data_IF_039541946883
#
_entry.id   IF_039541946883
#
_cell.length_a   1.000
_cell.length_b   1.000
_cell.length_c   1.000
_cell.angle_alpha   90.00
_cell.angle_beta   90.00
_cell.angle_gamma   90.00
#
_symmetry.space_group_name_H-M   'P 1'
#
loop_
_entity.id
_entity.type
_entity.pdbx_description
1 polymer ?
#
# COMPACT_ATOMS: atom_id res chain seq x y z
N UNK A 1 3.75 14.88 -14.89
CA UNK A 1 3.99 13.78 -14.36
C UNK A 1 3.53 13.39 -12.78
N UNK A 2 3.05 12.04 -12.71
CA UNK A 2 2.83 11.88 -11.49
C UNK A 2 3.73 11.93 -10.52
N UNK A 3 3.59 12.43 -9.02
CA UNK A 3 4.40 12.25 -7.88
C UNK A 3 4.60 11.02 -7.05
N UNK A 4 6.04 10.59 -7.20
CA UNK A 4 6.29 9.16 -6.86
C UNK A 4 7.19 9.21 -5.36
N UNK A 5 6.52 8.31 -4.60
CA UNK A 5 6.74 7.89 -3.42
C UNK A 5 7.70 6.20 -3.31
N UNK A 6 8.94 6.92 -2.85
CA UNK A 6 9.40 5.03 -2.84
C UNK A 6 9.40 4.58 -1.69
N UNK A 7 9.21 3.21 -1.85
CA UNK A 7 8.71 2.32 -1.00
C UNK A 7 10.24 1.33 -0.26
N UNK A 8 10.06 2.20 0.63
CA UNK A 8 11.75 1.61 1.40
C UNK A 8 11.94 0.18 2.01
N UNK A 9 10.70 -0.59 1.74
CA UNK A 9 10.38 -2.19 1.70
C UNK A 9 11.25 -2.87 0.96
N UNK A 10 11.20 -1.97 -0.08
CA UNK A 10 11.39 -2.60 -1.54
C UNK A 10 12.65 -2.30 -2.21
N UNK A 11 12.71 -1.17 -2.16
CA UNK A 11 13.73 -0.11 -2.73
C UNK A 11 15.18 0.02 -2.22
N UNK A 12 16.40 0.41 -2.39
CA UNK A 12 17.41 0.56 -1.70
C UNK A 12 17.98 -0.87 -0.76
N UNK A 13 17.44 -1.78 -0.63
CA UNK A 13 17.55 -2.96 0.24
C UNK A 13 18.83 -3.24 0.34
N UNK A 14 19.76 -3.13 -0.81
CA UNK A 14 21.42 -2.82 -0.46
C UNK A 14 21.83 -2.47 0.69
N UNK A 15 20.61 -1.48 1.32
CA UNK A 15 21.37 -0.84 2.45
C UNK A 15 20.36 -1.11 4.06
N UNK A 16 21.04 -0.70 4.92
CA UNK A 16 20.24 -0.78 6.17
C UNK A 16 19.35 0.00 6.16
N UNK A 17 18.00 -0.48 6.82
CA UNK A 17 16.62 0.79 6.57
C UNK A 17 16.74 1.64 7.19
N UNK A 18 17.37 1.85 7.86
CA UNK A 18 17.38 3.70 8.25
C UNK A 18 18.23 4.67 7.11
N UNK A 19 19.18 3.91 6.77
CA UNK A 19 19.93 4.70 5.86
C UNK A 19 19.14 5.29 4.11
N UNK A 20 18.22 4.02 4.06
CA UNK A 20 17.28 4.06 2.94
C UNK A 20 16.55 5.45 2.18
N UNK A 21 16.67 6.30 3.54
CA UNK A 21 16.01 7.63 3.41
C UNK A 21 16.64 8.09 3.43
N UNK A 22 18.19 8.95 3.57
CA UNK A 22 18.94 9.54 2.61
C UNK A 22 19.11 8.94 1.06
N UNK A 23 19.22 7.96 0.63
CA UNK A 23 19.03 7.60 -0.46
C UNK A 23 18.42 7.51 -1.40
N UNK A 24 17.01 7.57 -1.09
CA UNK A 24 15.48 7.92 -1.95
C UNK A 24 15.81 9.82 -1.88
N UNK A 25 16.13 10.02 -0.70
CA UNK A 25 16.16 12.21 -1.32
C UNK A 25 17.02 12.08 -1.84
N UNK A 26 18.61 11.89 -2.13
CA UNK A 26 19.68 12.12 -3.03
C UNK A 26 19.01 11.46 -4.20
N UNK A 27 18.35 10.64 -4.47
CA UNK A 27 17.44 10.65 -5.90
C UNK A 27 16.59 11.11 -6.27
N UNK A 28 16.03 12.14 -5.47
CA UNK A 28 14.84 13.07 -6.06
C UNK A 28 14.08 12.74 -5.61
N UNK A 29 13.72 12.02 -4.69
CA UNK A 29 11.87 11.68 -4.15
C UNK A 29 11.44 12.49 -3.13
N UNK A 30 10.48 12.74 -3.08
CA UNK A 30 10.21 13.98 -1.95
C UNK A 30 9.71 12.76 -0.95
N UNK A 31 8.87 11.97 -1.29
CA UNK A 31 7.98 10.83 -0.45
C UNK A 31 8.08 9.36 -0.40
N UNK A 32 7.98 8.57 0.75
CA UNK A 32 8.50 7.18 0.96
C UNK A 32 7.15 6.86 1.67
N UNK A 33 7.44 5.59 1.32
CA UNK A 33 6.15 4.20 1.73
C UNK A 33 6.93 4.00 2.56
N UNK A 34 6.76 2.35 3.46
CA UNK A 34 7.28 1.04 3.78
C UNK A 34 6.39 0.36 4.33
N UNK A 35 6.45 -1.36 4.32
CA UNK A 35 5.39 -1.61 5.30
C UNK A 35 4.99 -1.50 6.90
N UNK A 36 6.15 -1.70 7.62
CA UNK A 36 6.31 -2.12 8.90
C UNK A 36 6.52 -1.09 9.49
N UNK A 37 6.69 0.21 10.33
CA UNK A 37 7.61 0.60 11.13
C UNK A 37 7.90 0.25 12.28
N UNK A 38 7.20 -0.69 12.88
CA UNK A 38 7.10 -0.60 14.02
C UNK A 38 8.42 -1.59 15.14
N UNK A 39 9.33 -2.26 14.23
CA UNK A 39 10.26 -2.44 14.79
C UNK A 39 11.49 -0.89 14.86
N UNK A 40 11.02 -0.02 14.43
CA UNK A 40 12.40 1.59 14.77
C UNK A 40 11.38 1.97 15.55
N UNK A 41 12.43 3.18 16.38
CA UNK A 41 11.87 4.32 17.52
C UNK A 41 11.26 5.05 16.43
N UNK A 42 10.05 5.69 16.84
CA UNK A 42 9.74 6.77 16.63
C UNK A 42 10.05 8.19 16.57
N UNK A 43 10.70 8.87 17.20
CA UNK A 43 12.03 9.81 17.08
C UNK A 43 13.26 9.44 16.66
N UNK A 44 13.74 8.39 16.44
CA UNK A 44 14.85 8.01 14.85
C UNK A 44 14.27 8.21 13.62
N UNK A 45 12.69 7.89 13.22
CA UNK A 45 12.06 7.68 11.74
C UNK A 45 11.56 9.22 11.72
N UNK A 46 11.25 9.88 12.45
CA UNK A 46 10.95 11.32 12.75
C UNK A 46 12.28 11.75 12.11
N UNK A 47 13.29 11.73 12.67
CA UNK A 47 14.40 12.48 12.47
C UNK A 47 15.16 12.21 11.03
N UNK A 48 15.08 10.73 10.62
CA UNK A 48 15.06 10.55 9.58
C UNK A 48 14.39 11.35 8.27
N UNK A 49 12.94 11.19 8.33
CA UNK A 49 12.10 12.10 7.27
C UNK A 49 12.03 13.53 7.15
N UNK A 50 12.79 14.21 8.93
CA UNK A 50 12.82 15.99 8.75
C UNK A 50 14.51 15.50 8.13
N UNK A 51 15.76 15.02 8.71
CA UNK A 51 16.89 15.22 8.00
C UNK A 51 16.77 15.49 6.48
N UNK A 52 15.95 14.21 6.32
CA UNK A 52 16.34 14.59 4.19
C UNK A 52 14.82 15.01 3.60
N UNK A 53 13.92 15.65 4.04
CA UNK A 53 13.10 16.73 3.56
C UNK A 53 11.80 15.83 3.34
N UNK A 54 12.10 14.44 3.44
CA UNK A 54 10.87 13.36 3.34
C UNK A 54 9.59 13.64 3.90
N UNK A 55 8.49 13.10 3.14
CA UNK A 55 7.50 12.87 3.46
C UNK A 55 6.69 11.56 3.73
N UNK A 56 6.51 11.10 4.72
CA UNK A 56 5.40 9.75 4.80
C UNK A 56 4.76 9.42 4.59
N UNK A 57 4.14 8.92 3.81
CA UNK A 57 2.74 8.75 2.38
C UNK A 57 1.52 7.74 3.01
N UNK A 58 2.50 6.85 3.24
CA UNK A 58 1.41 5.60 3.26
C UNK A 58 2.44 4.47 4.49
N UNK A 59 1.92 3.89 5.60
CA UNK A 59 2.48 2.32 6.21
C UNK A 59 1.54 1.40 6.55
N UNK A 60 1.56 0.17 6.77
CA UNK A 60 1.17 -1.15 6.69
C UNK A 60 0.37 -0.80 8.41
N UNK A 61 -0.40 -1.23 8.43
CA UNK A 61 -1.02 -1.65 9.59
C UNK A 61 -0.66 -2.90 9.98
N UNK A 62 -0.11 -3.51 11.42
CA UNK A 62 0.37 -5.06 11.53
C UNK A 62 -0.43 -5.69 10.77
N UNK A 63 0.16 -7.00 9.94
CA UNK A 63 -0.43 -7.75 9.59
C UNK A 63 -1.15 -8.78 10.55
N UNK A 64 -0.43 -8.98 11.91
CA UNK A 64 -0.62 -9.81 13.18
C UNK A 64 0.36 -9.50 13.57
N UNK A 65 -0.27 -9.91 15.12
CA UNK A 65 0.61 -9.82 16.04
C UNK A 65 0.12 -7.89 16.77
N UNK A 66 0.68 -7.32 18.00
CA UNK A 66 0.66 -6.53 18.89
C UNK A 66 1.59 -5.43 19.45
N UNK A 67 2.70 -6.21 19.04
CA UNK A 67 4.41 -5.42 18.76
C UNK A 67 5.16 -5.92 18.31
N UNK A 68 5.95 -4.85 18.24
CA UNK A 68 7.26 -5.18 16.80
C UNK A 68 7.41 -7.08 16.93
N UNK A 69 8.17 -7.29 17.99
CA UNK A 69 8.40 -8.78 17.69
C UNK A 69 7.15 -9.78 17.27
N UNK A 70 6.04 -9.52 17.68
CA UNK A 70 4.77 -10.73 17.44
C UNK A 70 4.32 -9.92 15.79
N UNK A 71 4.77 -8.70 15.22
CA UNK A 71 4.22 -8.53 13.90
C UNK A 71 5.48 -8.49 13.06
N UNK A 72 6.87 -9.33 13.21
CA UNK A 72 7.67 -9.66 13.11
C UNK A 72 7.26 -11.15 12.92
N UNK A 73 7.33 -11.92 13.53
CA UNK A 73 6.96 -12.79 13.91
C UNK A 73 5.71 -13.68 12.91
N UNK A 74 4.60 -13.13 12.89
CA UNK A 74 3.58 -13.01 12.31
C UNK A 74 3.40 -12.88 10.58
N UNK A 75 4.50 -11.72 10.16
CA UNK A 75 4.52 -11.55 9.18
C UNK A 75 5.42 -12.98 8.44
N UNK A 76 6.69 -13.20 9.01
CA UNK A 76 7.27 -14.60 8.80
C UNK A 76 6.57 -15.51 8.82
N UNK A 77 5.59 -16.05 9.65
CA UNK A 77 4.63 -17.16 9.49
C UNK A 77 3.38 -17.12 8.59
N UNK A 78 3.81 -15.97 7.49
CA UNK A 78 2.60 -15.96 7.03
C UNK A 78 1.49 -14.70 6.80
N UNK A 79 1.28 -14.62 7.99
CA UNK A 79 0.06 -13.56 8.29
C UNK A 79 0.16 -12.53 7.40
N UNK A 80 -1.25 -11.68 6.55
CA UNK A 80 -1.50 -11.08 5.77
C UNK A 80 -2.27 -10.13 5.56
N UNK A 81 -2.69 -9.56 7.21
CA UNK A 81 -4.26 -8.83 7.61
C UNK A 81 -4.72 -9.10 8.72
N UNK A 82 -5.68 -9.25 9.09
CA UNK A 82 -6.29 -9.74 10.14
C UNK A 82 -7.76 -9.11 10.20
N UNK A 83 -8.17 -7.88 8.98
CA UNK A 83 -9.31 -7.18 8.73
C UNK A 83 -10.40 -8.29 8.00
N UNK A 84 -10.50 -8.94 7.36
CA UNK A 84 -11.38 -10.30 6.72
C UNK A 84 -11.58 -11.18 7.94
N UNK A 85 -10.63 -11.13 8.81
CA UNK A 85 -10.04 -12.58 10.07
C UNK A 85 -11.54 -12.98 11.10
N UNK A 86 -12.09 -13.56 10.89
CA UNK A 86 -13.33 -13.84 12.10
C UNK A 86 -12.53 -14.93 12.96
N UNK A 87 -13.00 -14.10 14.25
CA UNK A 87 -12.25 -14.35 15.47
C UNK A 87 -11.05 -13.65 15.67
N UNK A 88 -10.70 -12.75 14.88
CA UNK A 88 -9.41 -11.61 15.00
C UNK A 88 -9.98 -10.11 15.02
N UNK A 89 -11.01 -10.08 15.66
CA UNK A 89 -11.40 -8.30 15.60
C UNK A 89 -10.16 -7.84 16.71
N UNK A 90 -10.42 -8.08 17.70
CA UNK A 90 -9.71 -7.63 19.12
C UNK A 90 -8.14 -7.12 18.56
N UNK A 91 -7.49 -8.24 17.87
CA UNK A 91 -5.90 -7.50 17.63
C UNK A 91 -6.14 -6.97 16.01
N UNK A 92 -7.26 -7.00 15.25
CA UNK A 92 -7.43 -6.01 14.38
C UNK A 92 -7.38 -4.53 14.87
N UNK A 93 -8.14 -4.75 15.91
CA UNK A 93 -8.46 -3.48 16.43
C UNK A 93 -7.04 -2.62 17.16
N UNK A 94 -6.82 -3.12 17.99
CA UNK A 94 -5.02 -3.21 18.21
C UNK A 94 -4.19 -3.15 17.52
N UNK A 95 -4.22 -3.40 16.16
CA UNK A 95 -3.33 -3.12 14.78
C UNK A 95 -3.37 -1.95 14.57
N UNK A 96 -4.64 -1.65 14.46
CA UNK A 96 -5.07 -0.23 14.05
C UNK A 96 -4.51 0.66 14.94
N UNK A 97 -5.19 0.93 16.86
CA UNK A 97 -4.52 1.76 17.51
C UNK A 97 -3.17 1.97 17.54
N UNK A 98 -2.15 0.76 17.37
CA UNK A 98 -0.58 0.91 17.03
C UNK A 98 -0.36 1.77 16.13
N UNK A 99 -0.77 1.34 14.96
CA UNK A 99 -1.03 2.13 13.32
C UNK A 99 -0.90 3.44 13.39
N UNK A 100 -2.29 4.17 14.17
CA UNK A 100 -2.77 5.66 14.37
C UNK A 100 -1.75 6.47 14.94
N UNK A 101 -1.34 5.55 16.00
CA UNK A 101 -0.01 6.46 16.68
C UNK A 101 1.23 6.30 16.44
N UNK A 102 1.67 5.67 15.27
CA UNK A 102 2.59 5.82 14.30
C UNK A 102 2.16 6.68 13.26
N UNK A 103 0.85 6.86 12.76
CA UNK A 103 0.60 7.65 11.85
C UNK A 103 0.38 9.70 12.18
N UNK A 104 0.37 9.62 13.56
CA UNK A 104 0.11 10.77 14.34
C UNK A 104 1.34 11.70 14.26
N UNK A 105 2.73 10.57 15.05
CA UNK A 105 3.94 10.75 14.96
C UNK A 105 4.39 11.34 13.71
N UNK A 106 4.45 10.51 12.95
CA UNK A 106 5.03 10.51 11.88
C UNK A 106 4.08 11.34 10.51
N UNK A 107 3.50 12.25 11.09
CA UNK A 107 2.48 12.91 10.43
C UNK A 107 1.94 12.12 8.98
N UNK A 108 1.81 10.61 8.89
CA UNK A 108 1.86 9.86 8.09
C UNK A 108 0.03 10.20 7.74
N UNK A 109 -0.87 10.55 6.45
CA UNK A 109 -1.84 10.25 6.05
C UNK A 109 -2.56 9.44 5.86
N UNK A 110 -1.84 7.95 5.37
CA UNK A 110 -2.78 7.10 5.11
C UNK A 110 -2.38 5.69 5.37
N UNK A 111 -3.01 4.95 6.37
CA UNK A 111 -2.80 3.13 6.50
C UNK A 111 -3.25 2.54 5.83
N UNK A 112 -2.63 1.60 5.22
CA UNK A 112 -3.17 0.63 4.55
C UNK A 112 -3.64 -0.48 5.44
N UNK A 113 -4.52 -1.54 5.68
CA UNK A 113 -5.21 -2.78 6.45
C UNK A 113 -5.17 -3.94 5.53
N UNK A 114 -4.75 -4.71 5.52
CA UNK A 114 -4.57 -5.97 4.82
C UNK A 114 -5.67 -6.43 5.22
N UNK A 115 -6.29 -7.25 4.20
CA UNK A 115 -7.89 -7.93 4.12
C UNK A 115 -7.27 -9.03 5.33
N UNK A 116 -6.43 -9.73 4.77
CA UNK A 116 -6.46 -10.96 5.41
C UNK A 116 -6.33 -12.42 4.63
N UNK A 117 -5.69 -13.51 5.24
CA UNK A 117 -6.07 -14.85 4.10
C UNK A 117 -7.24 -15.83 4.41
N UNK A 118 -7.89 -16.03 3.79
CA UNK A 118 -8.98 -17.12 3.91
C UNK A 118 -8.54 -18.17 4.45
N UNK A 119 -9.55 -19.24 5.35
CA UNK A 119 -8.99 -20.38 6.06
C UNK A 119 -8.55 -20.87 4.66
N UNK A 120 -7.99 -22.35 5.12
CA UNK A 120 -7.73 -23.56 4.04
C UNK A 120 -8.82 -24.35 4.50
N UNK A 121 -9.11 -24.77 5.79
CA UNK A 121 -10.17 -25.72 6.47
C UNK A 121 -11.58 -25.05 6.27
N UNK A 122 -11.90 -23.92 5.51
CA UNK A 122 -13.26 -24.20 5.34
C UNK A 122 -13.65 -23.24 3.77
N UNK A 123 -13.47 -24.00 3.03
CA UNK A 123 -14.10 -23.85 1.47
C UNK A 123 -15.30 -23.37 1.59
N UNK A 124 -15.94 -22.04 0.95
CA UNK A 124 -17.43 -21.85 0.77
C UNK A 124 -18.07 -20.82 0.67
N UNK A 125 -19.06 -20.21 0.54
CA UNK A 125 -19.50 -19.12 -0.01
C UNK A 125 -19.78 -18.39 2.18
N UNK A 126 -20.28 -19.68 2.74
CA UNK A 126 -20.87 -19.42 4.15
C UNK A 126 -19.03 -18.74 5.05
N UNK A 127 -18.06 -19.34 4.65
CA UNK A 127 -16.82 -18.55 4.81
C UNK A 127 -16.56 -17.06 4.25
N UNK A 128 -16.58 -16.62 3.03
CA UNK A 128 -16.39 -15.40 2.04
C UNK A 128 -17.57 -14.68 2.57
N UNK A 129 -19.22 -15.06 3.09
CA UNK A 129 -19.92 -14.52 3.93
C UNK A 129 -19.52 -13.31 5.16
N UNK A 130 -19.04 -14.64 6.01
CA UNK A 130 -18.32 -14.29 7.04
C UNK A 130 -17.25 -13.36 7.16
N UNK A 131 -16.59 -13.48 7.00
CA UNK A 131 -15.42 -12.49 6.25
C UNK A 131 -15.61 -11.52 5.93
N UNK A 132 -16.38 -10.69 4.33
CA UNK A 132 -16.99 -10.22 4.38
C UNK A 132 -17.66 -9.26 5.84
N UNK A 133 -18.16 -9.97 6.28
CA UNK A 133 -19.75 -9.37 7.16
C UNK A 133 -18.31 -8.90 8.24
N UNK A 134 -17.09 -9.42 8.88
CA UNK A 134 -16.24 -8.80 9.27
C UNK A 134 -15.69 -8.45 8.74
N UNK A 135 -14.76 -7.97 7.66
CA UNK A 135 -14.43 -7.06 7.13
C UNK A 135 -14.94 -5.40 7.11
N UNK A 136 -15.76 -5.47 6.44
CA UNK A 136 -17.43 -4.39 6.57
C UNK A 136 -16.88 -3.85 7.93
N UNK A 137 -17.52 -4.26 9.19
CA UNK A 137 -17.50 -4.23 10.25
C UNK A 137 -16.15 -3.33 11.05
N UNK A 138 -15.08 -4.25 10.61
CA UNK A 138 -13.80 -3.95 11.08
C UNK A 138 -13.36 -2.64 10.42
N UNK A 139 -13.57 -2.31 9.22
CA UNK A 139 -13.31 -1.59 8.28
C UNK A 139 -14.01 0.28 8.73
N UNK A 140 -15.60 -0.03 9.15
CA UNK A 140 -16.24 0.76 9.68
C UNK A 140 -15.88 1.44 10.82
N UNK A 141 -15.21 0.53 11.80
CA UNK A 141 -14.58 0.97 12.86
C UNK A 141 -13.49 1.86 12.90
N UNK A 142 -12.41 0.61 12.40
CA UNK A 142 -10.89 1.48 11.71
C UNK A 142 -11.32 2.84 11.30
N UNK A 143 -12.09 3.28 10.25
CA UNK A 143 -12.12 4.62 9.50
C UNK A 143 -12.78 6.04 10.61
N UNK A 144 -13.82 5.48 11.19
CA UNK A 144 -14.04 6.12 12.49
C UNK A 144 -13.24 6.70 13.55
N UNK A 145 -12.03 5.62 13.91
CA UNK A 145 -11.17 5.68 15.03
C UNK A 145 -9.88 6.76 13.91
N UNK A 146 -9.75 6.77 13.06
CA UNK A 146 -8.82 7.19 12.41
C UNK A 146 -9.18 8.90 11.43
N UNK A 147 -10.71 8.82 11.85
CA UNK A 147 -10.91 10.20 10.93
C UNK A 147 -10.70 10.97 12.37
N UNK A 148 -10.50 10.40 13.82
CA UNK A 148 -10.47 11.21 15.04
C UNK A 148 -9.01 12.50 14.73
N UNK A 149 -7.92 11.60 14.13
CA UNK A 149 -6.44 12.65 13.52
C UNK A 149 -6.39 12.92 12.36
N UNK A 150 -7.65 12.51 11.28
CA UNK A 150 -7.98 13.29 9.63
C UNK A 150 -6.78 12.52 8.98
N UNK A 151 -6.65 10.75 9.37
CA UNK A 151 -5.86 9.58 8.79
C UNK A 151 -7.12 8.63 8.03
N UNK A 152 -6.77 8.41 6.88
CA UNK A 152 -7.44 7.54 6.04
C UNK A 152 -6.85 6.31 5.71
N UNK A 153 -8.26 5.42 5.78
CA UNK A 153 -7.54 4.01 6.01
C UNK A 153 -7.98 3.58 4.42
N UNK A 154 -6.90 2.88 3.84
CA UNK A 154 -6.71 2.26 2.35
C UNK A 154 -7.09 0.60 2.98
N UNK A 155 -7.16 0.07 1.45
CA UNK A 155 -8.02 -1.13 1.54
C UNK A 155 -7.48 -1.48 -0.19
N UNK A 156 -6.59 -2.78 -0.08
CA UNK A 156 -6.06 -3.10 -1.23
C UNK A 156 -6.45 -4.42 -2.22
N UNK A 157 -6.55 -4.37 -3.45
CA UNK A 157 -6.93 -5.60 -4.38
C UNK A 157 -5.33 -6.41 -4.31
N UNK A 158 -5.47 -7.46 -4.29
CA UNK A 158 -3.73 -8.27 -4.29
C UNK A 158 -3.87 -9.54 -5.18
N UNK A 159 -3.51 -9.80 -5.59
CA UNK A 159 -3.48 -10.76 -6.98
C UNK A 159 -2.89 -11.82 -5.98
N UNK A 160 -3.89 -13.24 -6.41
CA UNK A 160 -3.51 -14.55 -5.27
C UNK A 160 -2.42 -15.13 -6.39
N UNK A 161 -1.47 -14.94 -7.31
CA UNK A 161 -0.33 -15.29 -7.94
C UNK A 161 0.82 -14.92 -6.59
N UNK A 162 0.78 -14.00 -6.06
CA UNK A 162 1.62 -13.47 -5.22
C UNK A 162 1.91 -13.88 -3.77
N UNK A 163 -0.07 -13.66 -3.05
CA UNK A 163 -0.76 -14.00 -2.23
C UNK A 163 -2.24 -14.88 -2.34
N UNK A 164 -1.70 -16.54 -2.31
CA UNK A 164 -2.86 -16.94 -2.59
C UNK A 164 -3.67 -17.00 -1.12
N UNK A 165 -5.30 -16.82 -1.27
CA UNK A 165 -6.48 -17.31 -0.64
C UNK A 165 -6.19 -15.64 -0.16
N UNK A 166 -6.06 -14.62 -0.68
CA UNK A 166 -6.15 -13.31 -0.07
C UNK A 166 -7.70 -12.85 -0.28
N UNK A 167 -7.82 -12.13 0.49
CA UNK A 167 -9.86 -11.94 0.61
C UNK A 167 -9.76 -10.87 -0.31
N UNK A 168 -9.07 -10.42 -0.82
CA UNK A 168 -9.95 -9.20 -1.42
C UNK A 168 -8.94 -9.17 -3.01
N UNK A 169 -9.52 -9.53 -4.18
CA UNK A 169 -8.78 -9.19 -4.83
C UNK A 169 -8.80 -8.56 -6.54
N UNK A 170 -10.12 -7.46 -6.04
CA UNK A 170 -10.34 -7.12 -7.49
C UNK A 170 -10.93 -5.79 -7.46
N UNK A 171 -10.74 -4.78 -8.22
CA UNK A 171 -10.75 -3.31 -8.20
C UNK A 171 -12.59 -2.99 -7.53
N UNK A 172 -13.21 -3.80 -8.96
CA UNK A 172 -14.68 -3.66 -8.24
C UNK A 172 -15.34 -3.91 -6.77
N UNK A 173 -14.45 -5.35 -5.73
CA UNK A 173 -14.80 -5.29 -5.03
C UNK A 173 -14.31 -4.90 -4.26
N UNK A 174 -13.27 -4.21 -4.24
CA UNK A 174 -12.82 -3.20 -3.22
C UNK A 174 -13.38 -1.56 -2.93
N UNK A 175 -13.88 -1.29 -4.43
CA UNK A 175 -14.90 -0.20 -4.37
C UNK A 175 -16.22 -0.70 -3.51
N UNK A 176 -16.87 -1.71 -3.69
CA UNK A 176 -17.91 -2.12 -3.59
C UNK A 176 -18.51 -2.13 -1.84
N UNK A 177 -16.97 -2.74 -1.14
CA UNK A 177 -16.33 -2.40 0.31
C UNK A 177 -16.77 -1.24 0.56
N UNK A 178 -16.10 -0.19 0.37
CA UNK A 178 -16.05 1.21 0.15
C UNK A 178 -17.03 1.83 0.26
N UNK A 179 -18.16 1.61 -0.68
CA UNK A 179 -19.72 2.42 -0.80
C UNK A 179 -20.09 1.28 0.29
N UNK A 180 -19.74 0.39 0.56
CA UNK A 180 -21.07 -0.43 2.10
C UNK A 180 -20.33 0.04 3.28
N UNK A 181 -18.92 0.25 3.29
CA UNK A 181 -18.82 1.15 5.04
C UNK A 181 -19.35 2.44 4.83
N UNK A 182 -19.36 3.48 3.72
CA UNK A 182 -19.99 4.32 3.43
C UNK A 182 -18.49 5.68 4.19
N UNK A 183 -17.86 5.67 4.76
CA UNK A 183 -17.35 6.33 5.18
C UNK A 183 -15.64 7.02 4.08
N UNK A 184 -15.82 8.47 4.34
CA UNK A 184 -15.44 9.23 3.32
C UNK A 184 -13.35 9.08 3.43
N UNK A 185 -12.89 8.49 4.54
CA UNK A 185 -11.93 8.31 4.82
C UNK A 185 -11.45 6.86 4.86
N UNK A 186 -12.61 6.26 4.01
CA UNK A 186 -12.05 4.71 3.18
C UNK A 186 -11.91 5.17 2.00
N UNK A 187 -10.77 4.54 1.27
CA UNK A 187 -10.25 4.43 0.10
C UNK A 187 -9.52 3.47 -0.13
N UNK A 188 -9.27 2.81 -1.59
CA UNK A 188 -8.17 2.20 -2.22
C UNK A 188 -7.22 2.59 -2.76
N UNK A 189 -5.73 1.95 -2.16
CA UNK A 189 -4.94 1.28 -2.77
C UNK A 189 -4.92 0.69 -3.99
N UNK A 190 -5.10 1.26 -5.17
CA UNK A 190 -4.67 0.76 -6.44
C UNK A 190 -3.62 0.71 -6.57
N UNK A 191 -3.07 -0.65 -6.76
CA UNK A 191 -1.69 -1.22 -7.32
C UNK A 191 -2.02 -1.16 -8.73
N UNK A 192 -1.36 -0.83 -9.30
CA UNK A 192 -1.46 -1.09 -10.97
C UNK A 192 -0.95 -2.79 -11.44
N UNK A 193 0.38 -2.80 -10.45
CA UNK A 193 0.65 -4.76 -10.59
C UNK A 193 0.12 -5.46 -10.85
N UNK A 194 -0.79 -5.41 -9.23
CA UNK A 194 -1.80 -6.48 -9.10
C UNK A 194 -3.30 -6.06 -10.43
N UNK A 195 -3.67 -5.27 -10.26
CA UNK A 195 -4.73 -5.16 -11.09
C UNK A 195 -4.72 -5.22 -12.54
N UNK A 196 -3.47 -5.20 -13.08
CA UNK A 196 -2.86 -6.17 -14.37
C UNK A 196 -3.36 -7.18 -14.43
N UNK A 197 -2.53 -8.33 -13.44
CA UNK A 197 -2.21 -9.40 -12.95
C UNK A 197 -4.00 -10.32 -13.32
N UNK A 198 -4.46 -9.10 -12.46
CA UNK A 198 -5.60 -10.51 -12.07
C UNK A 198 -6.96 -9.79 -13.10
N UNK A 199 -7.06 -8.51 -13.53
CA UNK A 199 -8.01 -7.97 -14.33
C UNK A 199 -7.61 -7.41 -15.55
N UNK A 200 -6.44 -6.87 -15.88
CA UNK A 200 -5.98 -6.09 -17.43
C UNK A 200 -7.00 -4.75 -17.08
N UNK A 201 -7.02 -4.47 -18.25
CA UNK A 201 -7.44 -2.78 -18.66
C UNK A 201 -7.34 -1.87 -17.82
N UNK A 202 -5.93 -1.72 -17.48
CA UNK A 202 -5.86 -0.41 -16.14
C UNK A 202 -6.16 0.55 -16.43
N UNK A 203 -5.68 1.07 -17.95
CA UNK A 203 -5.81 2.71 -18.28
C UNK A 203 -7.28 3.10 -18.11
N UNK A 204 -8.78 1.95 -18.96
CA UNK A 204 -9.40 2.23 -18.23
C UNK A 204 -10.53 2.16 -17.30
N UNK A 205 -9.44 1.39 -15.98
CA UNK A 205 -10.00 1.26 -14.56
C UNK A 205 -9.69 2.48 -13.91
N UNK A 206 -8.20 2.79 -14.31
CA UNK A 206 -7.60 4.62 -13.83
C UNK A 206 -8.82 5.58 -13.66
N UNK A 207 -9.12 5.69 -15.35
CA UNK A 207 -10.17 6.42 -15.89
C UNK A 207 -11.70 6.17 -15.43
N UNK A 208 -12.24 5.03 -14.73
CA UNK A 208 -13.57 4.73 -14.02
C UNK A 208 -13.54 5.16 -12.78
N UNK A 209 -11.87 5.10 -12.09
CA UNK A 209 -12.14 5.22 -10.76
C UNK A 209 -11.22 6.34 -9.62
N UNK A 210 -10.40 6.57 -10.03
CA UNK A 210 -9.79 7.96 -10.23
C UNK A 210 -10.76 9.12 -9.55
N UNK A 211 -11.61 9.39 -10.64
CA UNK A 211 -12.72 10.62 -10.73
C UNK A 211 -13.78 10.29 -9.49
N UNK A 212 -13.89 9.03 -9.26
CA UNK A 212 -15.01 8.92 -7.86
C UNK A 212 -14.52 9.23 -6.11
N UNK A 213 -13.46 9.86 -6.23
CA UNK A 213 -12.47 10.40 -5.21
C UNK A 213 -12.14 9.29 -4.56
N UNK A 214 -12.63 7.87 -4.28
CA UNK A 214 -12.35 6.81 -3.87
C UNK A 214 -10.94 6.03 -3.99
N UNK A 215 -10.19 6.40 -4.92
CA UNK A 215 -8.81 6.27 -5.01
C UNK A 215 -7.60 6.76 -3.89
N UNK A 216 -7.31 6.79 -2.90
CA UNK A 216 -6.54 7.40 -2.30
C UNK A 216 -5.21 7.29 -2.39
N UNK A 217 -4.46 6.47 -3.09
CA UNK A 217 -3.08 5.83 -3.52
C UNK A 217 -3.24 4.81 -4.52
N UNK A 218 -2.23 4.94 -5.53
CA UNK A 218 -1.58 4.49 -6.56
C UNK A 218 -0.30 3.93 -6.16
N UNK A 219 0.25 2.33 -6.69
CA UNK A 219 1.03 1.56 -6.58
C UNK A 219 1.42 1.16 -8.13
N UNK A 220 2.93 0.91 -8.36
CA UNK A 220 3.33 0.68 -9.68
C UNK A 220 4.60 -0.56 -9.21
N UNK A 221 4.51 -1.37 -10.35
CA UNK A 221 5.24 -2.15 -10.68
C UNK A 221 5.38 -2.87 -12.10
N UNK A 222 6.74 -3.39 -12.85
CA UNK A 222 6.51 -4.47 -13.61
C UNK A 222 5.74 -5.45 -13.88
N UNK A 223 5.16 -5.45 -14.91
CA UNK A 223 4.88 -7.11 -14.87
C UNK A 223 5.48 -7.78 -16.01
N UNK A 224 5.14 -9.23 -15.25
CA UNK A 224 5.12 -10.01 -14.40
C UNK A 224 6.01 -10.27 -13.53
N UNK A 225 7.04 -9.53 -13.18
CA UNK A 225 8.41 -10.14 -12.61
C UNK A 225 8.60 -9.52 -11.11
N UNK A 226 7.49 -7.90 -11.43
CA UNK A 226 7.73 -7.36 -10.38
C UNK A 226 9.36 -6.48 -10.02
N UNK A 227 9.21 -6.04 -11.14
CA UNK A 227 11.08 -5.14 -11.20
C UNK A 227 10.38 -3.54 -11.54
N UNK A 228 11.10 -2.66 -12.29
CA UNK A 228 11.16 -1.20 -12.36
C UNK A 228 10.21 -1.19 -13.38
N UNK A 229 9.29 -0.29 -13.47
CA UNK A 229 8.16 0.21 -14.22
C UNK A 229 8.49 0.26 -15.64
N UNK A 230 9.44 0.05 -16.48
CA UNK A 230 9.41 0.53 -17.54
C UNK A 230 10.18 -1.17 -18.30
N UNK A 231 9.84 -1.82 -17.75
CA UNK A 231 10.09 -3.05 -17.95
C UNK A 231 8.92 -4.64 -17.87
N UNK A 232 8.27 -5.37 -18.62
CA UNK A 232 7.48 -6.41 -19.02
C UNK A 232 6.31 -5.91 -19.93
N UNK A 233 5.07 -6.50 -19.39
CA UNK A 233 3.82 -6.01 -20.43
C UNK A 233 3.31 -4.67 -20.25
N UNK A 234 3.19 -4.09 -18.98
CA UNK A 234 2.70 -3.05 -18.52
C UNK A 234 3.05 -1.74 -19.13
N UNK A 235 2.59 -1.00 -20.27
CA UNK A 235 3.05 0.26 -20.94
C UNK A 235 3.06 1.61 -19.35
N UNK A 236 3.91 1.70 -18.63
CA UNK A 236 3.82 2.47 -17.26
C UNK A 236 3.74 3.95 -18.28
N UNK A 237 4.53 3.98 -19.10
CA UNK A 237 4.75 5.48 -19.65
C UNK A 237 3.41 6.13 -19.96
N UNK A 238 2.51 5.42 -20.72
CA UNK A 238 1.07 5.73 -21.24
C UNK A 238 0.38 5.76 -19.85
N UNK A 239 0.54 4.63 -19.21
CA UNK A 239 -0.47 4.74 -17.74
C UNK A 239 -0.24 6.08 -16.77
N UNK A 240 0.89 6.60 -16.81
CA UNK A 240 1.69 7.85 -16.40
C UNK A 240 0.97 8.99 -16.80
N UNK A 241 0.74 9.20 -18.44
CA UNK A 241 -0.08 10.46 -18.71
C UNK A 241 -1.53 9.96 -18.65
N UNK A 242 -2.27 8.84 -18.55
CA UNK A 242 -3.47 8.83 -18.38
C UNK A 242 -3.79 9.42 -16.83
N UNK A 243 -2.61 8.82 -16.02
CA UNK A 243 -2.67 9.13 -14.30
C UNK A 243 -3.07 11.27 -14.34
N UNK A 244 -1.95 11.22 -15.23
CA UNK A 244 -1.93 13.25 -14.99
C UNK A 244 -3.15 13.69 -16.21
N UNK A 245 -3.33 13.07 -16.84
CA UNK A 245 -4.83 13.34 -17.52
C UNK A 245 -6.27 13.46 -16.55
N UNK A 246 -6.38 11.67 -15.89
CA UNK A 246 -7.31 12.25 -15.15
C UNK A 246 -7.12 12.65 -13.95
N UNK A 247 -5.59 13.08 -13.07
CA UNK A 247 -5.99 13.70 -12.47
C UNK A 247 -6.04 15.22 -12.69
N UNK A 248 -5.67 15.68 -13.53
CA UNK A 248 -6.29 17.30 -13.96
C UNK A 248 -7.89 17.50 -14.05
N UNK A 249 -8.67 16.24 -14.43
CA UNK A 249 -9.75 16.39 -14.85
C UNK A 249 -10.62 16.63 -13.66
N UNK A 250 -10.26 15.71 -12.63
CA UNK A 250 -11.22 14.71 -11.03
C UNK A 250 -10.56 15.88 -9.91
N UNK A 251 -9.45 16.68 -9.99
CA UNK A 251 -8.49 17.36 -9.15
C UNK A 251 -7.57 16.12 -7.96
N UNK A 252 -7.55 14.95 -8.43
CA UNK A 252 -6.30 14.01 -7.66
C UNK A 252 -5.20 14.05 -7.41
N UNK A 253 -4.24 14.49 -6.28
CA UNK A 253 -3.28 14.81 -5.68
C UNK A 253 -2.43 13.65 -4.80
N UNK A 254 -2.82 12.05 -5.19
CA UNK A 254 -2.21 11.60 -4.67
C UNK A 254 -0.64 11.14 -4.63
N UNK A 255 -0.09 10.10 -4.26
CA UNK A 255 1.16 9.86 -4.66
C UNK A 255 1.09 8.23 -5.26
N UNK A 256 1.92 8.15 -6.38
CA UNK A 256 2.16 6.93 -7.17
C UNK A 256 3.62 6.31 -6.38
N UNK A 257 3.48 5.04 -5.15
CA UNK A 257 4.35 4.37 -4.65
C UNK A 257 5.47 3.56 -5.83
N UNK A 258 6.74 3.60 -5.76
CA UNK A 258 7.11 2.58 -6.31
C UNK A 258 7.62 1.33 -5.64
N UNK A 259 6.40 0.61 -5.90
CA UNK A 259 6.65 -0.70 -5.00
C UNK A 259 7.10 -2.42 -5.68
N UNK A 260 8.38 -1.77 -6.57
CA UNK A 260 8.97 -2.77 -6.81
C UNK A 260 10.33 -3.71 -6.25
N UNK A 261 10.80 -4.49 -6.87
CA UNK A 261 12.18 -4.72 -6.74
C UNK A 261 13.14 -4.44 -7.82
N UNK A 262 13.98 -4.06 -7.29
CA UNK A 262 14.93 -3.62 -8.58
C UNK A 262 15.62 -4.91 -8.92
N UNK A 263 15.96 -5.02 -10.04
CA UNK A 263 16.66 -6.07 -10.90
C UNK A 263 18.29 -6.39 -10.25
N UNK A 264 18.36 -5.11 -10.12
CA UNK A 264 20.05 -5.02 -9.76
C UNK A 264 19.94 -4.75 -7.91
N UNK A 265 18.85 -5.25 -7.13
CA UNK A 265 18.67 -4.49 -5.86
C UNK A 265 20.26 -4.94 -4.90
N UNK A 266 20.11 -6.04 -5.37
CA UNK A 266 21.59 -6.99 -4.55
C UNK A 266 22.66 -6.08 -4.48
N UNK A 267 23.01 -5.25 -5.44
CA UNK A 267 24.47 -4.59 -5.80
C UNK A 267 24.47 -3.18 -5.01
N UNK A 268 25.77 -2.91 -4.81
CA UNK A 268 25.66 -1.63 -4.35
C UNK A 268 25.23 -0.74 -5.24
N UNK A 269 24.41 0.44 -4.91
CA UNK A 269 23.46 1.69 -6.07
C UNK A 269 22.87 1.04 -6.59
N UNK A 270 22.23 -0.01 -6.70
CA UNK A 270 21.43 -1.34 -7.58
C UNK A 270 20.14 -0.35 -7.84
N UNK A 271 20.02 -0.07 -6.66
CA UNK A 271 18.83 0.75 -7.07
C UNK A 271 18.48 2.21 -7.59
N UNK A 272 19.23 3.21 -7.36
CA UNK A 272 19.89 4.34 -7.83
C UNK A 272 19.79 4.09 -9.52
N UNK A 273 20.95 3.17 -10.03
CA UNK A 273 20.84 2.76 -11.19
C UNK A 273 19.85 2.19 -12.05
N UNK A 274 18.68 2.04 -11.44
CA UNK A 274 17.29 1.39 -12.08
C UNK A 274 16.36 2.57 -12.06
N UNK A 275 16.79 3.64 -11.69
CA UNK A 275 16.15 4.78 -11.35
C UNK A 275 16.03 5.57 -13.10
N UNK A 276 16.56 4.99 -13.98
CA UNK A 276 16.29 5.56 -15.31
C UNK A 276 15.30 5.82 -16.15
N UNK A 277 13.78 4.95 -15.51
CA UNK A 277 12.94 5.26 -16.28
C UNK A 277 11.70 6.56 -15.84
N UNK A 278 12.47 6.93 -14.83
CA UNK A 278 12.00 8.46 -14.45
C UNK A 278 12.22 9.55 -15.22
N UNK A 279 13.09 9.51 -15.38
CA UNK A 279 13.63 10.51 -16.54
C UNK A 279 12.67 10.39 -18.10
N UNK A 280 12.49 9.17 -18.31
CA UNK A 280 11.39 8.90 -19.98
C UNK A 280 10.33 8.84 -19.46
N UNK A 281 9.57 8.77 -17.86
CA UNK A 281 8.16 9.20 -17.83
C UNK A 281 7.99 10.72 -17.86
N UNK A 282 9.11 11.92 -18.04
CA UNK A 282 8.49 13.21 -18.06
C UNK A 282 8.85 13.41 -20.18
#
# INVERSE_FOLDING_TARGET
MPRFAANLSLLYTELPFLDRFEAAARDGFEAVEYLFPYAFDLAELLARLKANGLQQVLFNAPPGGTDAPGIDAAWAAGARGTASVPGREAEFRAGVELALRYADALDCPRIHCMAGLLSESAAGADQESAARSVYVSNLRWAATEAAKSGRTILIEPINPRDMPRFFLNRQDEAHAVVQEVGAPNLQVQMDLYHCQIVEGDVAMKLRQYLPTGRVGHLQIAGVPERHEPDVGELNCAYLFEVIDEVAAQCGWQGWVGCEYRPRMGAEPGGTSRGLGWRARAG
#
